data_IF_379716993747
#
_entry.id   IF_379716993747
#
_cell.length_a   1.000
_cell.length_b   1.000
_cell.length_c   1.000
_cell.angle_alpha   90.00
_cell.angle_beta   90.00
_cell.angle_gamma   90.00
#
_symmetry.space_group_name_H-M   'P 1'
#
loop_
_entity.id
_entity.type
_entity.pdbx_description
1 polymer ?
#
# COMPACT_ATOMS: atom_id res chain seq x y z
N UNK A 1 -32.61 60.26 -38.85
CA UNK A 1 -32.63 58.96 -38.90
C UNK A 1 -31.66 58.83 -37.91
N UNK A 2 -32.60 58.42 -36.57
CA UNK A 2 -31.76 58.06 -35.52
C UNK A 2 -32.01 56.16 -34.88
N UNK A 3 -30.59 55.77 -35.45
CA UNK A 3 -30.29 54.43 -34.99
C UNK A 3 -30.65 53.91 -33.84
N UNK A 4 -31.34 53.36 -33.02
CA UNK A 4 -31.23 52.31 -32.13
C UNK A 4 -30.56 51.40 -32.01
N UNK A 5 -30.02 50.83 -31.52
CA UNK A 5 -28.70 49.69 -31.51
C UNK A 5 -29.25 49.07 -30.02
N UNK A 6 -29.91 48.03 -30.14
CA UNK A 6 -30.59 46.96 -29.21
C UNK A 6 -29.80 46.44 -28.87
N UNK A 7 -28.76 46.46 -27.87
CA UNK A 7 -27.72 45.41 -27.11
C UNK A 7 -28.31 44.46 -26.24
N UNK A 8 -28.64 43.13 -27.16
CA UNK A 8 -28.77 41.95 -25.97
C UNK A 8 -27.79 41.03 -25.27
N UNK A 9 -28.34 41.56 -24.17
CA UNK A 9 -27.26 40.65 -23.12
C UNK A 9 -27.58 39.65 -22.93
N UNK A 10 -27.16 38.78 -23.46
CA UNK A 10 -27.28 37.06 -23.07
C UNK A 10 -26.99 36.76 -22.00
N UNK A 11 -27.41 36.48 -21.21
CA UNK A 11 -27.08 36.02 -20.01
C UNK A 11 -27.26 34.89 -19.83
N UNK A 12 -25.76 34.14 -19.94
CA UNK A 12 -25.78 32.62 -19.35
C UNK A 12 -25.75 32.52 -18.02
N UNK A 13 -26.86 31.73 -18.03
CA UNK A 13 -27.41 31.31 -16.85
C UNK A 13 -26.65 30.12 -16.53
N UNK A 14 -25.61 30.09 -15.77
CA UNK A 14 -24.75 28.69 -15.37
C UNK A 14 -25.97 27.81 -14.08
N UNK A 15 -26.42 26.70 -14.41
CA UNK A 15 -26.82 26.34 -13.68
C UNK A 15 -26.16 25.65 -12.74
N UNK A 16 -25.98 26.31 -11.48
CA UNK A 16 -25.30 26.02 -10.35
C UNK A 16 -26.20 24.63 -9.51
N UNK A 17 -25.49 23.38 -9.96
CA UNK A 17 -25.81 22.53 -9.51
C UNK A 17 -26.33 22.14 -7.98
N UNK A 18 -26.93 22.28 -7.47
CA UNK A 18 -27.43 21.81 -6.05
C UNK A 18 -27.05 21.20 -5.45
N UNK A 19 -25.70 21.27 -4.65
CA UNK A 19 -25.06 19.84 -3.90
C UNK A 19 -26.51 18.90 -3.11
N UNK A 20 -27.24 19.69 -2.46
CA UNK A 20 -27.92 19.53 -1.32
C UNK A 20 -28.69 18.65 -2.36
N UNK A 21 -29.67 19.18 -3.69
CA UNK A 21 -30.51 18.22 -4.42
C UNK A 21 -30.18 17.05 -4.91
N UNK A 22 -29.11 16.76 -4.96
CA UNK A 22 -28.01 15.60 -5.73
C UNK A 22 -28.25 14.75 -4.75
N UNK A 23 -27.75 15.44 -3.44
CA UNK A 23 -27.56 14.16 -2.16
C UNK A 23 -28.57 13.57 -1.82
N UNK A 24 -30.07 14.35 -1.93
CA UNK A 24 -30.97 13.96 -1.67
C UNK A 24 -31.64 12.75 -3.05
N UNK A 25 -31.23 13.34 -4.11
CA UNK A 25 -31.48 12.35 -5.00
C UNK A 25 -31.09 11.27 -4.75
N UNK A 26 -29.34 11.16 -4.91
CA UNK A 26 -28.80 9.77 -4.53
C UNK A 26 -29.23 8.70 -3.42
N UNK A 27 -30.08 9.30 -1.85
CA UNK A 27 -29.95 8.81 -0.94
C UNK A 27 -31.23 8.06 -1.33
N UNK A 28 -32.16 8.76 -1.83
CA UNK A 28 -33.49 8.11 -2.45
C UNK A 28 -33.50 7.59 -3.86
N UNK A 29 -32.42 6.86 -4.11
CA UNK A 29 -32.33 6.15 -5.27
C UNK A 29 -32.78 4.55 -4.84
N UNK A 30 -33.33 4.09 -5.70
CA UNK A 30 -33.74 2.38 -5.05
C UNK A 30 -32.53 1.39 -4.83
N UNK A 31 -31.85 1.93 -5.42
CA UNK A 31 -30.51 1.01 -5.26
C UNK A 31 -29.71 1.19 -4.27
N UNK A 32 -29.77 2.46 -3.39
CA UNK A 32 -29.59 2.78 -2.42
C UNK A 32 -30.64 2.47 -0.92
N UNK A 33 -31.67 1.92 -1.44
CA UNK A 33 -32.15 1.64 -0.52
C UNK A 33 -31.79 1.10 1.33
N UNK A 34 -30.92 0.28 1.38
CA UNK A 34 -30.20 -0.43 2.47
C UNK A 34 -28.98 -0.03 2.83
N UNK A 35 -28.19 0.62 2.23
CA UNK A 35 -27.12 1.71 2.28
C UNK A 35 -27.17 2.48 3.62
N UNK A 36 -25.88 2.70 4.24
CA UNK A 36 -26.25 3.70 5.63
C UNK A 36 -25.75 4.59 4.76
N UNK A 37 -25.71 5.84 4.87
CA UNK A 37 -25.24 7.20 3.80
C UNK A 37 -24.92 8.05 5.02
N UNK A 38 -23.45 8.91 4.83
CA UNK A 38 -23.61 9.83 5.46
C UNK A 38 -22.84 10.56 4.77
N UNK A 39 -23.12 12.09 4.72
CA UNK A 39 -22.49 13.22 3.87
C UNK A 39 -22.56 14.94 4.70
N UNK A 40 -21.17 15.05 4.43
CA UNK A 40 -21.41 16.33 4.58
C UNK A 40 -20.37 17.04 3.85
N UNK A 41 -20.93 18.48 2.78
CA UNK A 41 -19.69 19.10 2.50
C UNK A 41 -19.90 20.53 2.75
N UNK A 42 -18.20 20.97 3.14
CA UNK A 42 -18.30 22.22 3.75
C UNK A 42 -17.54 23.16 2.82
N UNK A 43 -17.90 24.45 2.98
CA UNK A 43 -16.42 25.35 2.41
C UNK A 43 -15.66 25.32 3.32
N UNK A 44 -14.08 25.64 2.69
CA UNK A 44 -13.18 25.40 3.75
C UNK A 44 -12.48 26.72 4.10
N UNK A 45 -13.17 28.14 3.48
CA UNK A 45 -12.77 29.18 3.90
C UNK A 45 -13.58 29.74 4.77
N UNK A 46 -14.88 29.70 4.45
CA UNK A 46 -15.93 29.97 5.26
C UNK A 46 -16.50 29.45 6.67
N UNK A 47 -16.23 27.44 6.65
CA UNK A 47 -16.64 26.70 7.80
C UNK A 47 -18.57 26.91 7.38
N UNK A 48 -18.71 27.41 6.44
CA UNK A 48 -20.18 27.12 5.93
C UNK A 48 -20.58 25.51 5.44
N UNK A 49 -21.15 24.62 5.90
CA UNK A 49 -22.12 23.81 5.23
C UNK A 49 -22.40 24.04 4.06
N UNK A 50 -22.15 23.41 2.91
CA UNK A 50 -23.32 23.37 2.12
C UNK A 50 -24.23 22.61 1.50
N UNK A 51 -24.06 21.67 1.71
CA UNK A 51 -25.04 20.21 1.92
C UNK A 51 -24.68 18.51 3.21
N UNK A 52 -25.38 18.66 2.99
CA UNK A 52 -25.48 17.43 4.54
C UNK A 52 -26.56 16.39 4.75
N UNK A 53 -25.98 14.96 5.08
CA UNK A 53 -27.05 13.74 5.24
C UNK A 53 -26.43 13.16 6.44
N UNK A 54 -27.50 12.55 7.52
CA UNK A 54 -26.83 12.28 8.79
C UNK A 54 -25.64 12.36 8.65
N UNK A 55 -24.86 13.52 8.96
CA UNK A 55 -23.42 13.88 9.33
C UNK A 55 -22.81 13.98 10.30
N UNK A 56 -23.86 13.23 11.58
CA UNK A 56 -23.23 12.85 12.59
C UNK A 56 -23.44 11.50 13.10
N UNK A 57 -24.23 11.11 12.22
CA UNK A 57 -24.49 9.30 12.26
C UNK A 57 -22.74 8.63 11.98
N UNK A 58 -22.53 7.69 13.37
CA UNK A 58 -21.10 7.00 12.93
C UNK A 58 -21.54 5.96 12.19
N UNK A 59 -20.62 5.84 11.21
CA UNK A 59 -19.85 4.13 10.17
C UNK A 59 -19.01 4.41 10.40
N UNK A 60 -18.17 3.04 9.73
CA UNK A 60 -16.94 2.54 9.72
C UNK A 60 -16.29 3.32 8.44
N UNK A 61 -15.13 4.23 9.03
CA UNK A 61 -14.50 5.38 7.93
C UNK A 61 -13.40 4.37 6.88
N UNK A 62 -13.57 2.97 6.77
CA UNK A 62 -12.87 2.07 5.87
C UNK A 62 -11.03 3.10 6.14
N UNK A 63 -10.91 2.82 4.74
CA UNK A 63 -9.87 3.92 4.27
C UNK A 63 -9.59 5.18 4.39
N UNK A 64 -10.70 5.84 4.71
CA UNK A 64 -10.88 7.47 4.93
C UNK A 64 -9.70 8.14 6.36
N UNK A 65 -10.15 7.03 7.22
CA UNK A 65 -9.17 6.57 8.62
C UNK A 65 -7.58 7.15 8.07
N UNK A 66 -7.18 6.80 6.94
CA UNK A 66 -5.74 7.26 6.46
C UNK A 66 -5.53 9.06 6.50
N UNK A 67 -6.43 9.67 6.05
CA UNK A 67 -6.36 10.72 6.31
C UNK A 67 -6.45 11.09 7.60
N UNK A 68 -6.16 11.03 9.04
CA UNK A 68 -6.79 11.52 9.85
C UNK A 68 -4.83 10.76 10.07
N UNK A 69 -4.50 10.09 10.50
CA UNK A 69 -3.30 9.42 10.65
C UNK A 69 -1.55 10.45 9.61
N UNK A 70 -2.42 10.16 8.54
CA UNK A 70 -1.32 11.12 7.44
C UNK A 70 -1.26 12.50 7.87
N UNK A 71 -2.47 13.06 8.32
CA UNK A 71 -2.36 14.45 8.56
C UNK A 71 -1.40 14.51 9.55
N UNK A 72 -1.68 13.52 11.11
CA UNK A 72 -1.33 14.21 12.07
C UNK A 72 0.14 13.81 12.20
N UNK A 73 0.59 12.47 11.19
CA UNK A 73 2.24 12.24 10.60
C UNK A 73 2.57 13.55 10.32
N UNK A 74 2.02 13.91 9.05
CA UNK A 74 2.30 14.99 8.52
C UNK A 74 2.76 16.57 9.68
N UNK A 75 1.78 16.75 10.83
CA UNK A 75 2.02 17.37 11.43
C UNK A 75 2.83 17.74 12.48
N UNK A 76 2.73 16.61 12.95
CA UNK A 76 4.06 16.01 13.91
C UNK A 76 5.49 15.88 13.50
N UNK A 77 5.64 15.20 12.57
CA UNK A 77 6.91 15.11 11.92
C UNK A 77 7.48 15.95 10.95
N UNK A 78 6.50 16.85 10.39
CA UNK A 78 6.55 18.17 9.13
C UNK A 78 7.17 17.23 8.13
N UNK A 79 7.19 18.16 6.87
CA UNK A 79 7.75 17.80 5.51
C UNK A 79 8.73 17.31 5.43
N UNK A 80 9.61 17.70 5.83
CA UNK A 80 10.97 17.05 5.37
C UNK A 80 11.68 15.93 5.85
N UNK A 81 10.63 15.51 6.56
CA UNK A 81 11.26 14.02 7.62
C UNK A 81 10.80 13.26 6.83
N UNK A 82 12.02 12.30 6.94
CA UNK A 82 12.38 11.10 5.66
C UNK A 82 12.68 10.20 6.92
N UNK A 83 11.86 8.86 6.30
CA UNK A 83 11.69 7.35 6.52
C UNK A 83 13.46 6.95 6.06
N UNK A 84 14.20 6.44 6.81
CA UNK A 84 15.92 5.62 6.44
C UNK A 84 16.11 4.77 6.77
N UNK A 85 16.10 3.49 6.01
CA UNK A 85 17.07 2.20 5.95
C UNK A 85 18.25 2.61 6.13
N UNK A 86 19.39 2.24 6.81
CA UNK A 86 20.76 2.58 7.07
C UNK A 86 21.38 1.13 7.27
N UNK A 87 22.77 1.21 6.81
CA UNK A 87 23.57 0.17 6.63
C UNK A 87 24.89 0.78 7.44
N UNK A 88 25.04 -0.34 8.27
CA UNK A 88 26.39 -0.43 9.13
C UNK A 88 27.26 -2.05 9.17
N UNK A 89 28.20 -1.44 9.91
CA UNK A 89 29.21 -2.82 9.58
C UNK A 89 29.88 -2.95 10.81
N UNK A 90 29.95 -3.87 11.59
CA UNK A 90 30.80 -3.99 12.63
C UNK A 90 32.13 -4.64 12.47
N UNK A 91 33.12 -4.91 13.03
CA UNK A 91 34.11 -5.53 13.01
C UNK A 91 35.11 -4.78 12.11
N UNK A 92 36.13 -5.57 11.13
CA UNK A 92 36.91 -4.72 10.47
C UNK A 92 37.51 -5.60 8.97
N UNK A 93 37.80 -4.24 8.19
CA UNK A 93 38.23 -4.74 6.81
C UNK A 93 40.12 -5.07 6.68
N UNK A 94 40.24 -6.19 6.11
CA UNK A 94 41.11 -6.38 6.03
C UNK A 94 42.07 -5.76 4.87
N UNK A 95 43.46 -6.31 4.03
CA UNK A 95 44.20 -6.10 3.03
C UNK A 95 43.18 -6.62 1.87
N UNK A 96 42.75 -7.62 1.82
CA UNK A 96 42.13 -8.27 0.65
C UNK A 96 40.88 -7.91 0.52
N UNK A 97 40.42 -6.99 1.53
CA UNK A 97 38.90 -6.34 1.24
C UNK A 97 37.90 -7.34 1.89
N UNK A 98 38.32 -7.51 2.64
CA UNK A 98 36.99 -8.71 3.20
C UNK A 98 37.04 -8.24 4.52
N UNK A 99 35.38 -7.91 4.77
CA UNK A 99 34.98 -7.55 6.17
C UNK A 99 34.85 -8.37 6.87
N UNK A 100 35.55 -8.89 8.12
CA UNK A 100 35.30 -9.44 9.31
C UNK A 100 34.86 -9.26 10.22
N UNK A 101 33.44 -9.33 9.65
CA UNK A 101 32.46 -8.61 10.50
C UNK A 101 30.78 -9.03 10.30
N UNK A 102 30.22 -8.25 10.41
CA UNK A 102 28.24 -8.17 9.88
C UNK A 102 28.68 -6.58 9.44
N UNK A 103 27.52 -7.06 8.50
CA UNK A 103 26.15 -6.18 7.60
C UNK A 103 25.12 -6.20 8.24
N UNK A 104 25.00 -4.94 9.19
CA UNK A 104 23.68 -4.56 9.26
C UNK A 104 22.68 -3.98 8.84
N UNK A 105 21.64 -4.01 8.28
CA UNK A 105 20.22 -3.32 7.44
C UNK A 105 19.43 -3.00 8.51
N UNK A 106 19.30 -1.81 9.05
CA UNK A 106 18.50 -1.70 10.28
C UNK A 106 17.28 -0.52 9.06
N UNK A 107 16.36 -0.65 9.53
CA UNK A 107 15.20 -0.46 8.56
C UNK A 107 14.62 0.51 9.81
N UNK A 108 14.17 1.99 9.56
CA UNK A 108 13.45 2.93 10.00
C UNK A 108 11.87 3.43 8.99
N UNK A 109 11.29 1.99 8.69
CA UNK A 109 9.66 1.98 8.17
C UNK A 109 10.01 2.96 6.74
N UNK A 110 10.89 3.05 5.98
CA UNK A 110 10.79 3.22 4.61
C UNK A 110 9.94 2.04 3.55
N UNK A 111 8.80 2.49 2.97
CA UNK A 111 8.31 1.70 2.18
C UNK A 111 8.43 2.17 1.25
N UNK A 112 9.50 2.45 0.69
CA UNK A 112 9.71 3.16 -1.13
C UNK A 112 10.49 1.75 -1.57
N UNK A 113 11.17 1.18 -1.03
CA UNK A 113 12.33 -0.27 -1.16
C UNK A 113 11.88 -1.06 -2.42
N UNK A 114 12.10 -0.92 -3.62
CA UNK A 114 11.38 -2.21 -4.85
C UNK A 114 9.87 -1.99 -4.46
N UNK A 115 9.41 -0.48 -4.50
CA UNK A 115 8.03 -0.67 -3.86
C UNK A 115 7.36 -0.23 -5.90
N UNK A 116 6.12 -1.44 -6.33
CA UNK A 116 6.18 -1.08 -7.27
C UNK A 116 4.78 0.72 -7.21
N UNK A 117 4.71 1.38 -6.27
CA UNK A 117 4.11 2.52 -6.54
C UNK A 117 5.31 3.40 -6.12
N UNK A 118 6.33 2.83 -6.18
CA UNK A 118 7.57 4.21 -6.31
C UNK A 118 8.96 3.92 -7.16
N UNK A 119 8.81 2.35 -7.58
CA UNK A 119 9.93 1.91 -8.90
C UNK A 119 9.02 2.38 -10.02
N UNK A 120 9.85 3.00 -11.52
CA UNK A 120 9.50 2.01 -12.56
C UNK A 120 9.82 1.36 -12.82
N UNK A 121 9.03 0.48 -13.86
CA UNK A 121 9.16 -1.24 -14.14
C UNK A 121 10.77 -0.98 -14.80
N UNK A 122 10.82 -2.42 -14.13
CA UNK A 122 12.23 -2.54 -13.85
C UNK A 122 13.22 -2.41 -13.18
N UNK A 123 12.85 -1.79 -11.62
CA UNK A 123 13.75 -0.94 -11.26
C UNK A 123 13.77 -1.43 -9.68
N UNK A 124 12.87 -2.59 -9.66
CA UNK A 124 12.66 -3.43 -8.36
C UNK A 124 14.19 -3.49 -7.08
N UNK A 125 15.03 -3.67 -8.11
CA UNK A 125 16.48 -4.37 -7.80
C UNK A 125 17.27 -3.38 -7.59
N UNK A 126 16.86 -2.06 -7.83
CA UNK A 126 17.97 -0.53 -8.00
C UNK A 126 18.83 -0.31 -6.65
N UNK A 127 17.46 -0.24 -5.29
CA UNK A 127 18.14 -0.06 -4.12
C UNK A 127 19.25 -0.62 -3.86
N UNK A 128 19.22 -2.36 -4.25
CA UNK A 128 20.17 -3.57 -3.74
C UNK A 128 21.54 -3.40 -4.55
N UNK A 129 21.26 -2.96 -5.56
CA UNK A 129 22.45 -2.10 -6.42
C UNK A 129 23.02 -1.10 -5.42
N UNK A 130 22.59 0.13 -4.93
CA UNK A 130 23.13 1.17 -4.68
C UNK A 130 23.27 0.59 -3.17
N UNK A 131 23.01 -0.21 -2.05
CA UNK A 131 23.59 -0.93 -1.59
C UNK A 131 24.60 -1.78 -1.40
N UNK A 132 24.90 -2.55 -2.06
CA UNK A 132 26.15 -2.89 -3.00
C UNK A 132 27.30 -2.33 -2.92
N UNK A 133 27.08 -0.91 -3.60
CA UNK A 133 27.67 -0.10 -4.17
C UNK A 133 28.06 0.68 -3.53
N UNK A 134 27.67 0.94 -2.30
CA UNK A 134 27.83 1.55 -1.09
C UNK A 134 29.04 1.28 -0.22
N UNK A 135 28.64 -0.44 0.04
CA UNK A 135 29.60 -1.22 0.78
C UNK A 135 30.94 -1.24 -0.12
N UNK A 136 31.16 -1.22 -1.57
CA UNK A 136 32.00 -1.65 -2.38
C UNK A 136 32.63 -0.17 -1.95
N UNK A 137 32.07 1.22 -1.77
CA UNK A 137 33.09 2.29 -2.04
C UNK A 137 33.74 2.32 -0.61
N UNK A 138 33.29 1.62 0.27
CA UNK A 138 34.03 1.04 1.37
C UNK A 138 34.98 0.25 1.50
N UNK A 139 35.73 0.05 0.36
CA UNK A 139 36.32 -0.66 0.68
C UNK A 139 35.85 -2.54 0.64
N UNK A 140 34.29 -2.99 0.69
CA UNK A 140 34.26 -4.08 1.15
C UNK A 140 33.97 -4.95 0.07
N UNK A 141 34.37 -6.28 -0.01
CA UNK A 141 34.60 -6.91 -1.95
C UNK A 141 33.60 -8.28 -0.92
N UNK A 142 34.10 -8.76 0.12
CA UNK A 142 33.76 -10.05 0.92
C UNK A 142 33.31 -9.87 2.06
N UNK A 143 32.24 -10.79 2.69
CA UNK A 143 31.54 -10.29 4.20
C UNK A 143 32.32 -11.65 4.65
N UNK A 144 33.33 -12.08 5.55
CA UNK A 144 33.09 -12.98 6.69
C UNK A 144 32.51 -12.93 7.63
N UNK A 145 31.12 -13.17 7.72
CA UNK A 145 30.19 -12.94 9.18
C UNK A 145 28.64 -12.88 8.22
N UNK A 146 27.45 -12.15 8.96
CA UNK A 146 26.07 -12.34 8.47
C UNK A 146 25.69 -10.55 7.90
N UNK A 147 25.12 -11.07 6.92
CA UNK A 147 24.35 -10.11 6.40
C UNK A 147 22.73 -10.11 7.57
N UNK A 148 22.84 -8.35 8.93
CA UNK A 148 21.54 -8.77 9.75
C UNK A 148 20.28 -7.99 9.25
N UNK A 149 19.26 -8.25 9.23
CA UNK A 149 18.14 -7.02 8.76
C UNK A 149 17.38 -6.86 10.87
N UNK A 150 17.53 -5.56 10.40
CA UNK A 150 16.94 -4.95 11.97
C UNK A 150 15.82 -4.40 11.93
N UNK A 151 14.43 -5.00 11.89
CA UNK A 151 13.09 -4.35 11.85
C UNK A 151 12.97 -4.06 13.51
N UNK A 152 13.48 -3.75 14.40
CA UNK A 152 13.63 -3.59 15.44
C UNK A 152 13.03 -1.56 15.85
N UNK A 153 12.84 -0.96 15.13
CA UNK A 153 12.31 0.42 15.08
C UNK A 153 11.08 0.79 15.46
N UNK A 154 10.03 0.00 15.09
CA UNK A 154 8.59 -0.31 15.37
C UNK A 154 8.56 -1.66 16.01
N UNK A 155 8.89 -2.35 16.50
CA UNK A 155 8.98 -3.53 17.20
C UNK A 155 8.62 -4.90 16.09
N UNK A 156 8.07 -5.99 16.77
CA UNK A 156 7.88 -7.40 16.13
C UNK A 156 6.20 -7.85 15.99
N UNK A 157 5.33 -6.43 16.05
CA UNK A 157 3.75 -6.76 16.30
C UNK A 157 3.29 -8.07 15.44
N UNK A 158 3.79 -7.30 14.59
CA UNK A 158 2.95 -8.01 12.98
C UNK A 158 1.64 -7.01 12.61
N UNK A 159 0.67 -8.49 12.42
CA UNK A 159 -0.17 -7.98 12.27
C UNK A 159 -1.52 -7.65 13.28
N UNK A 160 -2.28 -6.25 13.96
CA UNK A 160 -3.20 -6.21 14.44
C UNK A 160 -4.17 -7.33 14.84
N UNK A 161 -4.45 -7.81 15.77
CA UNK A 161 -5.19 -8.66 16.28
C UNK A 161 -6.76 -8.92 16.15
N UNK A 162 -7.34 -7.05 15.54
CA UNK A 162 -8.64 -7.07 15.27
C UNK A 162 -8.25 -6.97 13.41
N UNK A 163 -7.63 -7.01 12.49
CA UNK A 163 -7.62 -7.62 11.59
C UNK A 163 -8.15 -9.32 11.38
N UNK A 164 -9.16 -9.12 10.01
CA UNK A 164 -10.18 -10.30 9.64
C UNK A 164 -9.13 -11.27 9.22
N UNK A 165 -9.03 -12.35 9.52
CA UNK A 165 -7.81 -13.29 9.13
C UNK A 165 -8.11 -13.55 7.75
N UNK A 166 -8.99 -13.43 6.71
CA UNK A 166 -9.31 -13.66 5.15
C UNK A 166 -8.32 -12.34 4.46
N UNK A 167 -8.08 -11.39 5.23
CA UNK A 167 -7.25 -9.87 4.55
C UNK A 167 -5.75 -10.20 4.90
N UNK A 168 -5.39 -10.47 5.83
CA UNK A 168 -3.66 -10.94 6.46
C UNK A 168 -2.88 -11.35 5.41
N UNK A 169 -3.55 -12.51 4.72
CA UNK A 169 -2.35 -13.08 3.65
C UNK A 169 -2.27 -12.52 2.55
N UNK A 170 -3.25 -11.45 2.17
CA UNK A 170 -3.42 -10.85 1.17
C UNK A 170 -2.36 -9.40 1.22
N UNK A 171 -2.74 -8.62 -0.12
CA UNK A 171 -1.33 -8.02 -0.40
C UNK A 171 -1.90 -6.49 0.33
N UNK A 172 -3.14 -6.20 0.33
CA UNK A 172 -3.73 -5.04 1.15
C UNK A 172 -3.80 -5.54 2.53
N UNK A 173 -3.45 -6.16 3.55
CA UNK A 173 -3.11 -6.91 4.39
C UNK A 173 -1.83 -7.10 5.09
N UNK A 174 -0.54 -5.90 4.23
CA UNK A 174 0.77 -5.97 4.78
C UNK A 174 0.63 -5.68 5.38
N UNK A 175 1.44 -5.82 6.87
CA UNK A 175 1.71 -5.32 7.93
C UNK A 175 2.81 -4.44 7.80
N UNK A 176 2.43 -3.46 8.91
CA UNK A 176 4.02 -2.35 8.95
C UNK A 176 5.20 -3.20 9.58
N UNK A 177 6.24 -2.56 9.31
CA UNK A 177 7.43 -3.55 9.75
C UNK A 177 8.89 -2.36 9.68
N UNK A 178 9.58 -2.41 10.22
CA UNK A 178 10.81 -1.38 10.35
C UNK A 178 11.45 -1.71 8.71
N UNK A 179 11.62 -3.05 8.65
CA UNK A 179 12.08 -2.81 7.21
C UNK A 179 10.89 -3.64 6.42
N UNK A 180 10.86 -2.93 5.15
CA UNK A 180 9.94 -3.23 3.99
C UNK A 180 10.36 -2.72 2.78
N UNK A 181 10.75 -3.59 1.80
CA UNK A 181 10.88 -3.78 0.88
C UNK A 181 9.80 -4.26 -0.32
N UNK A 182 9.74 -4.25 -1.59
CA UNK A 182 8.64 -4.64 -2.62
C UNK A 182 6.94 -4.94 -1.97
N UNK A 183 6.64 -3.87 -1.06
CA UNK A 183 5.37 -3.76 -0.41
C UNK A 183 4.71 -4.69 0.67
N UNK A 184 6.24 -5.52 1.37
CA UNK A 184 6.13 -6.47 2.12
C UNK A 184 5.20 -7.98 1.41
N UNK A 185 5.21 -8.13 0.17
CA UNK A 185 4.38 -8.71 -0.63
C UNK A 185 5.56 -9.57 -1.37
N UNK A 186 4.51 -10.82 -1.63
CA UNK A 186 4.96 -11.40 -2.63
C UNK A 186 4.21 -12.09 -3.57
N UNK A 187 4.32 -11.66 -5.43
CA UNK A 187 4.09 -12.38 -6.50
C UNK A 187 4.00 -13.81 -6.63
N UNK A 188 2.83 -14.57 -6.36
CA UNK A 188 2.48 -15.97 -6.56
C UNK A 188 1.80 -16.31 -8.31
N UNK A 189 2.96 -17.37 -8.82
CA UNK A 189 2.57 -17.33 -10.43
C UNK A 189 2.04 -18.82 -9.99
N UNK A 190 1.00 -19.15 -11.48
CA UNK A 190 0.42 -19.78 -11.47
C UNK A 190 0.48 -19.88 -13.27
N UNK A 191 0.22 -21.47 -13.17
CA UNK A 191 -0.20 -21.84 -14.83
C UNK A 191 -1.59 -22.31 -14.40
N UNK A 192 -2.94 -21.66 -15.35
CA UNK A 192 -4.17 -22.49 -15.19
C UNK A 192 -4.62 -23.01 -16.73
N UNK A 193 -5.21 -23.87 -16.22
CA UNK A 193 -5.76 -24.88 -17.55
C UNK A 193 -7.31 -24.44 -17.77
N UNK A 194 -8.08 -25.74 -18.30
CA UNK A 194 -9.43 -25.39 -18.58
C UNK A 194 -10.21 -25.38 -17.03
N UNK A 195 -11.34 -24.21 -17.21
CA UNK A 195 -11.98 -24.06 -15.92
C UNK A 195 -12.37 -25.34 -15.03
N UNK A 196 -12.43 -24.88 -14.20
CA UNK A 196 -12.55 -25.77 -12.56
C UNK A 196 -11.39 -26.72 -12.97
N UNK A 197 -10.26 -27.02 -13.40
CA UNK A 197 -9.09 -27.63 -13.42
C UNK A 197 -8.19 -27.21 -11.93
N UNK A 198 -7.65 -27.94 -11.26
CA UNK A 198 -6.46 -27.49 -10.47
C UNK A 198 -5.14 -26.60 -11.20
N UNK A 199 -5.04 -25.66 -10.74
CA UNK A 199 -3.99 -24.59 -11.47
C UNK A 199 -2.90 -24.68 -10.86
N UNK A 200 -1.39 -24.82 -11.72
CA UNK A 200 -0.51 -25.24 -11.24
C UNK A 200 0.66 -24.05 -10.65
N UNK A 201 0.56 -23.93 -9.45
CA UNK A 201 2.09 -23.23 -8.66
C UNK A 201 3.17 -23.46 -9.42
N UNK A 202 4.01 -21.81 -10.32
CA UNK A 202 4.98 -22.32 -10.80
C UNK A 202 6.19 -21.61 -10.44
N UNK A 203 6.01 -20.43 -9.62
CA UNK A 203 6.95 -20.03 -8.68
C UNK A 203 6.40 -18.57 -7.81
N UNK A 204 7.60 -18.15 -7.47
CA UNK A 204 6.86 -16.74 -6.30
C UNK A 204 8.24 -15.82 -7.05
N UNK A 205 8.22 -14.25 -6.68
CA UNK A 205 9.04 -13.18 -6.93
C UNK A 205 8.41 -12.34 -5.41
N UNK A 206 9.54 -11.93 -4.91
CA UNK A 206 10.77 -12.50 -4.94
C UNK A 206 11.00 -13.80 -3.98
N UNK A 207 11.61 -14.38 -4.14
CA UNK A 207 12.19 -15.54 -4.01
C UNK A 207 12.28 -15.87 -1.94
N UNK A 208 11.49 -16.81 -1.86
CA UNK A 208 11.30 -16.88 0.26
C UNK A 208 11.68 -17.91 0.50
N UNK A 209 12.87 -18.54 0.85
CA UNK A 209 13.34 -19.62 1.30
C UNK A 209 12.64 -20.06 2.47
N UNK A 210 11.84 -21.42 2.52
CA UNK A 210 11.73 -22.40 3.22
C UNK A 210 10.19 -21.83 2.85
N UNK A 211 9.61 -21.47 2.34
CA UNK A 211 8.01 -20.77 1.76
C UNK A 211 7.36 -22.36 1.36
N UNK A 212 6.55 -22.21 2.27
CA UNK A 212 5.64 -23.71 1.52
C UNK A 212 4.14 -23.12 0.96
N UNK A 213 3.22 -23.87 0.45
CA UNK A 213 2.69 -22.89 -0.32
C UNK A 213 1.11 -24.55 -0.66
N UNK A 214 0.60 -24.56 0.61
CA UNK A 214 -0.69 -25.56 0.48
C UNK A 214 -1.54 -24.94 -0.87
N UNK A 215 -1.44 -25.19 -2.14
CA UNK A 215 -2.60 -24.71 -3.05
C UNK A 215 -3.85 -25.23 -3.63
N UNK A 216 -5.07 -24.65 -3.71
CA UNK A 216 -5.83 -24.71 -3.72
C UNK A 216 -6.94 -24.30 -4.78
N UNK A 217 -6.20 -23.56 -5.74
CA UNK A 217 -6.30 -22.26 -6.61
C UNK A 217 -7.27 -23.56 -8.00
N UNK A 218 -8.83 -22.98 -8.49
CA UNK A 218 -8.92 -23.57 -9.64
C UNK A 218 -8.80 -22.46 -10.58
N UNK A 219 -8.73 -23.66 -11.79
CA UNK A 219 -8.51 -22.26 -13.31
C UNK A 219 -9.97 -22.05 -13.50
N UNK A 220 -10.28 -20.67 -13.86
CA UNK A 220 -11.46 -19.83 -14.21
C UNK A 220 -11.97 -19.05 -15.01
N UNK A 221 -13.09 -19.38 -15.63
CA UNK A 221 -13.25 -18.49 -17.25
C UNK A 221 -13.48 -16.65 -16.74
N UNK A 222 -13.81 -16.36 -15.10
CA UNK A 222 -13.75 -15.31 -14.72
C UNK A 222 -12.26 -14.50 -15.07
N UNK A 223 -12.05 -13.07 -15.35
CA UNK A 223 -11.09 -12.26 -15.49
C UNK A 223 -10.15 -11.83 -14.58
N UNK A 224 -10.80 -11.86 -12.76
CA UNK A 224 -10.19 -11.03 -12.17
C UNK A 224 -10.04 -12.81 -11.23
N UNK A 225 -8.80 -11.61 -10.10
CA UNK A 225 -8.08 -12.98 -9.38
C UNK A 225 -9.39 -12.70 -7.96
N UNK A 226 -9.66 -13.97 -7.91
CA UNK A 226 -10.25 -13.92 -6.51
C UNK A 226 -10.23 -15.06 -5.38
N UNK A 227 -8.50 -15.06 -5.30
CA UNK A 227 -7.94 -16.16 -4.59
C UNK A 227 -7.95 -15.35 -3.26
N UNK A 228 -7.77 -16.18 -1.92
CA UNK A 228 -7.54 -15.83 -0.67
C UNK A 228 -6.38 -16.14 -0.35
N UNK A 229 -5.40 -15.91 0.12
CA UNK A 229 -4.44 -16.42 0.84
C UNK A 229 -4.51 -16.08 2.36
N UNK A 230 -4.21 -17.29 2.72
CA UNK A 230 -4.27 -17.28 4.39
C UNK A 230 -2.83 -17.58 5.02
N UNK A 231 -2.93 -17.07 6.59
CA UNK A 231 -1.17 -17.53 7.09
C UNK A 231 -0.72 -16.12 7.69
N UNK A 232 -0.49 -16.15 8.86
CA UNK A 232 -0.05 -15.03 10.02
C UNK A 232 1.20 -14.53 9.01
N UNK A 233 1.60 -13.19 9.69
CA UNK A 233 2.88 -12.49 9.89
C UNK A 233 3.88 -13.47 10.27
N UNK A 234 5.01 -13.53 9.51
CA UNK A 234 6.00 -14.03 9.50
C UNK A 234 5.90 -15.65 9.48
N UNK A 235 4.84 -15.96 9.41
CA UNK A 235 4.39 -17.73 8.63
C UNK A 235 5.14 -17.63 7.33
N UNK A 236 5.74 -18.50 7.21
CA UNK A 236 6.30 -19.03 5.76
C UNK A 236 5.63 -20.79 4.96
N UNK A 237 4.55 -21.24 5.93
CA UNK A 237 3.04 -21.76 5.71
C UNK A 237 2.21 -20.95 5.19
N UNK A 238 1.59 -21.57 3.42
CA UNK A 238 0.48 -20.37 3.64
C UNK A 238 -0.58 -21.62 2.84
N UNK A 239 -1.66 -21.22 2.53
CA UNK A 239 -2.59 -21.56 1.81
C UNK A 239 -3.23 -20.63 1.29
N UNK A 240 -3.90 -21.00 0.05
CA UNK A 240 -4.53 -20.46 -1.27
C UNK A 240 -5.36 -20.87 -1.44
N UNK A 241 -6.69 -20.39 -1.80
CA UNK A 241 -7.85 -20.86 -2.34
C UNK A 241 -8.36 -19.92 -2.96
N UNK A 242 -9.31 -20.42 -3.80
CA UNK A 242 -10.06 -19.41 -5.42
C UNK A 242 -9.86 -19.88 -6.53
N UNK A 243 -10.36 -18.71 -7.27
CA UNK A 243 -10.20 -18.79 -8.93
C UNK A 243 -9.36 -17.71 -9.27
#
# INVERSE_FOLDING_TARGET
MRFLFCLFFIQISWTQVNVQQTVNAFVQDAVNRHAKITFQAMDIETGQVIASYNENQAIPGASTTKLFSTATAFQLLGENYRMKTRIYCDGFIDQDSVLHGNVWIRGGGDVSLGSKFFSFENQELTFLNAWTDSLKSKGIKFIEGSVIADASEFGYDGTPATWHSGDVGNYYGAFASGINFYDNTVKLKFNTGNSGTKAQFVGMFPEVPGFQLENQVLASNVGSDETIVYGGAYELNRSIKGT
#
